data_IF_035784848991
#
_entry.id   IF_035784848991
#
_cell.length_a   1.000
_cell.length_b   1.000
_cell.length_c   1.000
_cell.angle_alpha   90.00
_cell.angle_beta   90.00
_cell.angle_gamma   90.00
#
_symmetry.space_group_name_H-M   'P 1'
#
loop_
_entity.id
_entity.type
_entity.pdbx_description
1 polymer ?
#
# COMPACT_ATOMS: atom_id res chain seq x y z
N UNK A 1 -14.90 38.04 20.96
CA UNK A 1 -14.96 37.64 19.12
C UNK A 1 -13.27 37.58 19.17
N UNK A 2 -12.42 36.51 19.13
CA UNK A 2 -11.24 36.73 18.47
C UNK A 2 -10.99 35.09 18.18
N UNK A 3 -10.89 34.60 16.61
CA UNK A 3 -10.90 34.01 15.91
C UNK A 3 -9.64 33.52 15.73
N UNK A 4 -9.00 32.00 16.45
CA UNK A 4 -7.90 31.59 15.86
C UNK A 4 -7.67 31.40 14.44
N UNK A 5 -6.21 31.80 13.84
CA UNK A 5 -6.11 31.40 12.34
C UNK A 5 -6.06 30.39 12.08
N UNK A 6 -6.64 29.35 10.59
CA UNK A 6 -6.88 28.18 10.42
C UNK A 6 -4.70 28.10 10.58
N UNK A 7 -4.50 26.66 10.42
CA UNK A 7 -3.22 26.32 10.51
C UNK A 7 -2.87 26.26 9.12
N UNK A 8 -2.08 27.21 8.25
CA UNK A 8 -1.55 26.51 7.11
C UNK A 8 -0.88 25.18 7.17
N UNK A 9 -1.24 24.58 6.05
CA UNK A 9 -0.74 23.28 5.74
C UNK A 9 0.42 23.39 5.03
N UNK A 10 1.41 23.55 5.94
CA UNK A 10 2.81 23.11 5.51
C UNK A 10 2.52 22.22 4.42
N UNK A 11 3.01 22.67 2.70
CA UNK A 11 2.95 21.91 2.14
C UNK A 11 4.55 21.12 2.12
N UNK A 12 4.53 20.13 2.50
CA UNK A 12 5.42 18.66 2.54
C UNK A 12 6.09 19.25 1.10
N UNK A 13 7.37 19.64 0.86
CA UNK A 13 8.00 19.61 -0.24
C UNK A 13 8.07 18.65 -0.93
N UNK A 14 7.45 18.58 -2.01
CA UNK A 14 7.51 16.95 -3.36
C UNK A 14 9.44 16.93 -2.94
N UNK A 15 9.90 15.63 -2.85
CA UNK A 15 10.85 15.12 -2.65
C UNK A 15 12.23 15.52 -3.13
N UNK A 16 13.22 15.76 -3.12
CA UNK A 16 14.42 16.59 -3.87
C UNK A 16 14.51 15.87 -5.43
N UNK A 17 14.11 16.26 -6.70
CA UNK A 17 14.66 15.41 -7.96
C UNK A 17 15.59 14.62 -8.01
N UNK A 18 16.65 14.48 -7.32
CA UNK A 18 17.54 13.66 -7.23
C UNK A 18 17.41 12.50 -6.75
N UNK A 19 16.54 12.68 -5.66
CA UNK A 19 15.69 10.95 -4.69
C UNK A 19 15.07 10.28 -5.60
N UNK A 20 13.75 11.05 -6.66
CA UNK A 20 13.03 10.65 -7.74
C UNK A 20 13.83 10.21 -8.96
N UNK A 21 14.82 10.34 -9.18
CA UNK A 21 16.06 9.98 -10.41
C UNK A 21 16.23 8.90 -9.64
N UNK A 22 16.88 8.81 -8.54
CA UNK A 22 17.69 7.74 -7.80
C UNK A 22 16.43 6.53 -8.04
N UNK A 23 15.26 6.51 -7.32
CA UNK A 23 14.16 5.27 -7.84
C UNK A 23 13.57 4.85 -8.87
N UNK A 24 13.99 5.86 -9.66
CA UNK A 24 14.00 5.73 -11.30
C UNK A 24 14.86 4.77 -12.06
N UNK A 25 16.29 5.63 -11.75
CA UNK A 25 17.29 4.67 -11.90
C UNK A 25 17.48 3.54 -11.87
N UNK A 26 17.32 3.40 -10.20
CA UNK A 26 17.13 1.73 -9.56
C UNK A 26 15.75 1.00 -10.06
N UNK A 27 15.24 1.03 -10.37
CA UNK A 27 13.54 0.56 -10.88
C UNK A 27 14.21 0.26 -12.32
N UNK A 28 14.78 0.99 -13.37
CA UNK A 28 15.40 0.93 -14.43
C UNK A 28 16.26 -0.37 -14.64
N UNK A 29 17.49 -0.35 -13.66
CA UNK A 29 18.27 -1.21 -13.72
C UNK A 29 17.43 -2.55 -13.24
N UNK A 30 16.90 -2.49 -12.25
CA UNK A 30 15.91 -3.23 -11.85
C UNK A 30 14.84 -4.60 -12.98
N UNK A 31 14.82 -3.57 -14.22
CA UNK A 31 13.84 -4.12 -14.81
C UNK A 31 14.37 -5.32 -15.00
N UNK A 32 15.38 -6.48 -15.51
CA UNK A 32 15.68 -6.98 -15.76
C UNK A 32 15.33 -8.07 -17.52
N UNK A 33 15.90 -8.99 -17.23
CA UNK A 33 15.43 -10.19 -19.07
C UNK A 33 14.07 -9.92 -19.17
N UNK A 34 13.84 -9.51 -20.53
CA UNK A 34 12.51 -10.52 -21.44
C UNK A 34 11.79 -10.71 -20.55
N UNK A 35 12.20 -12.25 -19.69
CA UNK A 35 11.55 -13.00 -19.09
C UNK A 35 10.80 -12.54 -17.74
N UNK A 36 11.81 -11.49 -17.22
CA UNK A 36 11.49 -10.77 -16.03
C UNK A 36 10.25 -9.76 -16.33
N UNK A 37 10.15 -9.16 -16.96
CA UNK A 37 9.57 -7.65 -17.45
C UNK A 37 7.86 -8.83 -17.46
N UNK A 38 7.96 -10.19 -18.38
CA UNK A 38 6.74 -10.67 -18.14
C UNK A 38 6.06 -11.20 -17.01
N UNK A 39 7.08 -11.48 -15.95
CA UNK A 39 6.51 -12.56 -14.34
C UNK A 39 6.01 -11.16 -14.04
N UNK A 40 7.14 -9.99 -14.02
CA UNK A 40 6.09 -8.64 -13.42
C UNK A 40 4.86 -8.27 -13.85
N UNK A 41 4.83 -8.25 -15.21
CA UNK A 41 3.08 -7.84 -15.81
C UNK A 41 1.91 -8.77 -15.46
N UNK A 42 2.52 -10.08 -14.99
CA UNK A 42 1.75 -11.51 -14.70
C UNK A 42 1.33 -11.15 -12.95
N UNK A 43 2.40 -10.99 -12.30
CA UNK A 43 2.39 -10.30 -10.56
C UNK A 43 1.45 -9.00 -10.65
N UNK A 44 1.88 -8.53 -11.90
CA UNK A 44 0.77 -6.85 -11.37
C UNK A 44 -0.16 -6.87 -11.73
N UNK A 45 -0.79 -8.06 -12.58
CA UNK A 45 -2.20 -8.29 -13.03
C UNK A 45 -3.13 -9.06 -11.59
N UNK A 46 -2.27 -10.00 -11.00
CA UNK A 46 -2.76 -10.95 -9.60
C UNK A 46 -3.26 -9.59 -8.67
N UNK A 47 -1.88 -8.68 -8.75
CA UNK A 47 -2.39 -8.01 -7.57
C UNK A 47 -3.02 -7.07 -7.51
N UNK A 48 -3.51 -7.15 -9.09
CA UNK A 48 -4.70 -5.74 -9.34
C UNK A 48 -5.63 -6.93 -9.25
N UNK A 49 -6.18 -7.57 -9.67
CA UNK A 49 -7.36 -8.23 -8.87
C UNK A 49 -7.36 -8.60 -7.87
N UNK A 50 -6.03 -8.83 -6.67
CA UNK A 50 -6.57 -8.62 -5.19
C UNK A 50 -6.55 -7.48 -4.58
N UNK A 51 -6.15 -6.44 -5.11
CA UNK A 51 -6.94 -5.03 -4.44
C UNK A 51 -8.07 -4.79 -5.04
N UNK A 52 -8.84 -5.37 -6.12
CA UNK A 52 -10.23 -5.13 -6.44
C UNK A 52 -10.82 -5.89 -5.94
N UNK A 53 -10.94 -6.91 -5.28
CA UNK A 53 -11.69 -7.97 -4.32
C UNK A 53 -11.56 -7.12 -2.93
N UNK A 54 -10.13 -6.73 -1.96
CA UNK A 54 -10.33 -6.19 -1.06
C UNK A 54 -11.02 -5.00 -1.12
N UNK A 55 -11.19 -4.17 -2.13
CA UNK A 55 -11.84 -2.90 -2.51
C UNK A 55 -13.47 -3.05 -2.52
N UNK A 56 -13.68 -3.79 -2.32
CA UNK A 56 -15.62 -4.53 -2.49
C UNK A 56 -16.00 -4.43 -0.83
N UNK A 57 -14.91 -4.97 0.14
CA UNK A 57 -15.21 -4.66 1.38
C UNK A 57 -14.28 -3.20 2.06
N UNK A 58 -13.66 -2.88 1.85
CA UNK A 58 -12.47 -1.72 2.52
C UNK A 58 -12.96 -0.84 1.23
N UNK A 59 -13.76 0.39 2.19
CA UNK A 59 -14.41 1.41 1.07
C UNK A 59 -13.18 2.70 1.31
N UNK A 60 -13.08 3.13 0.77
CA UNK A 60 -11.77 4.24 0.49
C UNK A 60 -10.17 3.82 1.00
N UNK A 61 -9.26 4.58 1.58
CA UNK A 61 -8.40 3.98 2.07
C UNK A 61 -7.15 3.62 0.67
N UNK A 62 -6.77 3.64 -0.51
CA UNK A 62 -6.72 3.18 -1.11
C UNK A 62 -4.83 3.33 -1.53
N UNK A 63 -4.17 4.24 -0.92
CA UNK A 63 -2.88 4.01 -0.57
C UNK A 63 -2.73 3.44 0.65
N UNK A 64 -3.67 2.84 1.79
CA UNK A 64 -2.94 1.98 2.67
C UNK A 64 -3.44 0.98 1.87
N UNK A 65 -4.12 0.24 1.45
CA UNK A 65 -4.60 -1.19 0.33
C UNK A 65 -3.09 -1.37 -0.14
N UNK A 66 -2.53 -0.68 -0.98
CA UNK A 66 -1.21 -0.36 -2.00
C UNK A 66 -0.33 -0.73 -0.74
N UNK A 67 -0.15 -0.08 0.24
CA UNK A 67 1.12 -0.65 1.13
C UNK A 67 0.83 -1.91 1.85
N UNK A 68 -0.27 -2.06 2.56
CA UNK A 68 -0.50 -3.91 2.79
C UNK A 68 0.03 -4.51 1.71
N UNK A 69 -0.78 -4.75 0.36
CA UNK A 69 -0.26 -5.52 -0.92
C UNK A 69 1.32 -5.44 -0.88
N UNK A 70 2.03 -4.19 -0.87
CA UNK A 70 3.35 -4.08 -1.18
C UNK A 70 3.98 -4.92 0.00
N UNK A 71 3.72 -4.65 1.75
CA UNK A 71 4.21 -4.92 2.81
C UNK A 71 4.20 -7.16 2.49
N UNK A 72 3.16 -7.03 2.18
CA UNK A 72 2.73 -8.71 1.89
C UNK A 72 3.72 -9.45 0.88
N UNK A 73 4.06 -8.25 -0.51
CA UNK A 73 4.95 -9.06 -1.32
C UNK A 73 6.03 -9.13 -1.00
N UNK A 74 6.26 -8.05 0.13
CA UNK A 74 7.98 -8.10 0.71
C UNK A 74 8.29 -9.32 1.60
N UNK A 75 7.01 -10.02 2.30
CA UNK A 75 7.32 -9.74 3.25
C UNK A 75 7.75 -9.73 4.19
N UNK A 76 7.21 -8.62 4.81
CA UNK A 76 7.49 -7.42 5.62
C UNK A 76 5.81 -7.91 7.15
N UNK A 77 6.50 -7.00 7.81
CA UNK A 77 5.27 -6.98 9.27
C UNK A 77 5.15 -5.73 9.44
N UNK A 78 4.02 -5.20 9.37
CA UNK A 78 2.80 -4.20 9.08
C UNK A 78 2.60 -4.44 10.54
N UNK A 79 2.30 -2.60 11.05
CA UNK A 79 1.72 -2.32 12.50
C UNK A 79 0.64 -1.19 11.64
N UNK A 80 -0.55 -1.47 12.53
CA UNK A 80 -1.78 -0.69 11.87
C UNK A 80 -2.02 0.78 13.23
N UNK A 81 -1.28 2.10 13.06
CA UNK A 81 -2.00 3.08 13.87
C UNK A 81 -3.14 3.88 13.56
N UNK A 82 -3.77 3.42 14.08
CA UNK A 82 -5.12 4.46 13.79
C UNK A 82 -6.37 4.67 14.85
N UNK A 83 -7.10 5.35 14.90
CA UNK A 83 -8.17 5.40 15.74
C UNK A 83 -8.95 4.21 16.04
N UNK A 84 -9.53 3.82 17.38
CA UNK A 84 -11.05 2.52 16.89
C UNK A 84 -12.11 2.69 15.85
N UNK A 85 -11.97 1.18 15.71
CA UNK A 85 -13.21 1.76 14.65
C UNK A 85 -13.14 1.55 13.35
N UNK A 86 -11.72 1.98 12.48
CA UNK A 86 -11.27 2.59 11.81
C UNK A 86 -11.15 1.36 10.32
N UNK A 87 -11.71 0.19 10.44
CA UNK A 87 -11.49 -1.39 10.38
C UNK A 87 -10.08 -1.75 10.06
N UNK A 88 -9.25 -1.93 11.17
CA UNK A 88 -7.96 -2.52 11.04
C UNK A 88 -7.77 -3.70 10.92
N UNK A 89 -8.90 -4.41 11.81
CA UNK A 89 -8.90 -5.96 12.00
C UNK A 89 -9.73 -5.99 10.59
N UNK A 90 -10.62 -5.72 9.85
CA UNK A 90 -11.39 -5.78 8.49
C UNK A 90 -10.75 -5.75 7.57
N UNK A 91 -9.22 -4.93 7.50
CA UNK A 91 -8.34 -5.03 6.67
C UNK A 91 -7.51 -6.11 6.26
N UNK A 92 -7.04 -6.22 7.65
CA UNK A 92 -6.22 -7.67 7.58
C UNK A 92 -7.09 -9.21 7.32
N UNK A 93 -8.09 -8.80 7.61
CA UNK A 93 -8.94 -10.24 7.27
C UNK A 93 -9.66 -10.25 6.04
N UNK A 94 -9.92 -9.25 5.54
CA UNK A 94 -9.82 -9.25 3.84
C UNK A 94 -9.07 -9.52 3.20
N UNK A 95 -7.83 -8.91 3.29
CA UNK A 95 -6.69 -9.23 2.86
C UNK A 95 -6.37 -10.63 3.14
N UNK A 96 -6.67 -11.85 4.29
CA UNK A 96 -6.68 -12.72 4.37
C UNK A 96 -7.34 -13.98 3.49
N UNK A 97 -8.42 -13.30 3.58
CA UNK A 97 -9.62 -14.13 2.84
C UNK A 97 -9.58 -13.95 1.19
N UNK A 98 -8.79 -12.67 0.64
CA UNK A 98 -8.70 -12.45 -0.55
C UNK A 98 -7.48 -12.76 -1.23
N UNK A 99 -6.34 -13.95 -0.38
CA UNK A 99 -5.26 -14.33 -0.70
C UNK A 99 -5.33 -15.52 0.20
N UNK A 100 -6.39 -16.26 0.50
CA UNK A 100 -6.71 -17.80 0.89
C UNK A 100 -5.55 -18.31 1.97
N UNK A 101 -5.36 -17.12 2.72
CA UNK A 101 -4.22 -17.18 4.05
C UNK A 101 -5.40 -17.35 5.24
N UNK A 102 -4.54 -18.14 6.24
CA UNK A 102 -5.19 -18.37 7.55
C UNK A 102 -4.82 -16.91 8.16
N UNK A 103 -6.13 -16.46 8.67
CA UNK A 103 -5.90 -15.76 9.96
C UNK A 103 -5.99 -16.13 11.50
N UNK A 104 -4.97 -15.56 12.03
CA UNK A 104 -4.98 -15.67 13.24
C UNK A 104 -4.64 -14.51 14.58
N UNK A 105 -5.59 -14.35 15.14
CA UNK A 105 -5.41 -13.36 16.28
C UNK A 105 -4.76 -13.46 17.27
N UNK A 106 -4.36 -12.95 18.01
CA UNK A 106 -3.23 -12.94 19.18
C UNK A 106 -3.24 -11.70 20.18
N UNK A 107 -4.28 -12.32 21.20
CA UNK A 107 -4.90 -11.06 22.32
C UNK A 107 -3.69 -11.12 23.17
#
# INVERSE_FOLDING_TARGET
MNATPPAEKKKEKPPPDNVEKGYAKKAEKARGKKKMSQKLSAVGAIAGAINTEVQKVIIGKSHVIDNVLVNILSNGNLLFEDYPGLAKTLMTNTFADALGCDFKRVQ
#
